data_IF_078917161702
#
_entry.id   IF_078917161702
#
_cell.length_a   1.000
_cell.length_b   1.000
_cell.length_c   1.000
_cell.angle_alpha   90.00
_cell.angle_beta   90.00
_cell.angle_gamma   90.00
#
_symmetry.space_group_name_H-M   'P 1'
#
loop_
_entity.id
_entity.type
_entity.pdbx_description
1 polymer ?
#
# COMPACT_ATOMS: atom_id res chain seq x y z
N UNK A 1 -11.01 -9.60 -16.57
CA UNK A 1 -9.81 -9.07 -16.15
C UNK A 1 -9.01 -8.89 -14.74
N UNK A 2 -7.87 -9.03 -14.79
CA UNK A 2 -6.82 -9.12 -13.67
C UNK A 2 -7.11 -7.68 -13.27
N UNK A 3 -7.60 -7.34 -11.42
CA UNK A 3 -7.70 -6.08 -11.21
C UNK A 3 -6.08 -5.77 -11.17
N UNK A 4 -6.43 -4.18 -11.36
CA UNK A 4 -4.77 -3.34 -11.26
C UNK A 4 -4.55 -3.12 -9.60
N UNK A 5 -3.38 -3.56 -9.27
CA UNK A 5 -2.78 -3.30 -8.25
C UNK A 5 -1.72 -2.22 -7.80
N UNK A 6 -1.90 -1.25 -7.26
CA UNK A 6 -0.40 0.05 -6.81
C UNK A 6 -0.56 -0.74 -5.22
N UNK A 7 0.97 -0.63 -5.48
CA UNK A 7 1.54 -0.97 -4.12
C UNK A 7 2.07 0.48 -3.63
N UNK A 8 2.16 0.77 -2.25
CA UNK A 8 2.73 2.32 -1.70
C UNK A 8 3.58 1.77 -0.72
N UNK A 9 4.75 2.16 -0.73
CA UNK A 9 5.75 2.32 0.58
C UNK A 9 6.09 3.36 0.74
N UNK A 10 6.36 3.40 2.14
CA UNK A 10 6.38 4.92 3.05
C UNK A 10 8.49 4.06 3.54
N UNK A 11 9.29 4.89 2.65
CA UNK A 11 11.09 4.43 2.74
C UNK A 11 11.31 5.05 4.19
N UNK A 12 10.39 5.97 4.93
CA UNK A 12 11.23 6.37 6.45
C UNK A 12 10.70 5.37 7.67
N UNK A 13 9.68 3.83 7.05
CA UNK A 13 9.11 3.29 7.78
C UNK A 13 10.09 2.02 8.28
N UNK A 14 11.44 2.14 8.52
CA UNK A 14 12.57 1.47 9.34
C UNK A 14 11.71 0.65 10.12
N UNK A 15 11.63 1.40 11.15
CA UNK A 15 11.48 0.43 12.69
C UNK A 15 10.16 1.65 12.83
N UNK A 16 8.77 0.83 13.21
CA UNK A 16 7.99 1.94 13.42
C UNK A 16 7.64 1.92 14.84
N UNK A 17 7.24 2.63 15.38
CA UNK A 17 7.21 2.73 16.95
C UNK A 17 5.90 2.38 16.91
N UNK A 18 5.61 1.05 18.34
CA UNK A 18 3.89 0.55 18.22
C UNK A 18 3.64 0.51 19.26
N UNK A 19 2.03 1.71 19.29
CA UNK A 19 1.47 2.07 20.48
C UNK A 19 0.56 1.55 20.99
N UNK A 20 -0.22 1.04 21.49
CA UNK A 20 -1.54 0.87 22.14
C UNK A 20 -2.65 1.73 22.21
N UNK A 21 -3.38 1.54 21.16
CA UNK A 21 -4.55 2.81 21.03
C UNK A 21 -5.64 2.02 21.20
N UNK A 22 -7.00 2.87 21.64
CA UNK A 22 -8.36 2.64 21.73
C UNK A 22 -8.87 2.86 20.22
N UNK A 23 -9.57 2.03 20.09
CA UNK A 23 -10.42 1.88 18.13
C UNK A 23 -11.74 2.28 19.03
N UNK A 24 -12.47 3.31 18.11
CA UNK A 24 -13.87 3.34 18.14
C UNK A 24 -14.55 3.62 16.70
N UNK A 25 -15.86 3.24 16.83
CA UNK A 25 -16.48 3.30 15.82
C UNK A 25 -17.38 4.34 15.82
N UNK A 26 -16.80 5.29 15.05
CA UNK A 26 -17.89 6.61 15.29
C UNK A 26 -18.85 7.17 13.92
N UNK A 27 -19.58 7.10 13.91
CA UNK A 27 -20.28 7.92 12.93
C UNK A 27 -19.75 8.87 11.81
N UNK A 28 -18.75 10.10 12.61
CA UNK A 28 -17.96 10.99 11.92
C UNK A 28 -17.52 10.74 10.90
N UNK A 29 -16.61 9.26 11.08
CA UNK A 29 -15.89 9.39 9.65
C UNK A 29 -16.59 8.21 8.76
N UNK A 30 -16.74 9.06 7.63
CA UNK A 30 -17.75 9.00 6.31
C UNK A 30 -16.39 7.72 5.68
N UNK A 31 -17.60 6.57 5.37
CA UNK A 31 -17.30 5.54 4.72
C UNK A 31 -16.89 5.54 3.45
N UNK A 32 -16.19 5.60 2.71
CA UNK A 32 -15.52 5.63 1.51
C UNK A 32 -16.24 4.63 0.48
N UNK A 33 -16.43 4.23 -0.49
CA UNK A 33 -16.97 3.67 -1.25
C UNK A 33 -15.62 2.36 -1.82
N UNK A 34 -16.18 1.19 -1.27
CA UNK A 34 -15.32 0.21 -2.14
C UNK A 34 -13.49 0.07 -0.37
N UNK A 35 -13.96 0.62 0.45
CA UNK A 35 -13.20 0.21 1.52
C UNK A 35 -13.60 -1.13 2.15
N UNK A 36 -14.61 -2.13 1.80
CA UNK A 36 -14.27 -3.33 2.13
C UNK A 36 -13.59 -4.09 1.11
N UNK A 37 -13.32 -3.70 -0.15
CA UNK A 37 -12.77 -4.45 -1.69
C UNK A 37 -11.29 -3.73 -1.28
N UNK A 38 -10.59 -2.96 -0.37
CA UNK A 38 -9.48 -2.34 -0.92
C UNK A 38 -9.18 -1.52 -1.67
N UNK A 39 -10.39 -1.09 -2.19
CA UNK A 39 -10.29 -0.26 -3.51
C UNK A 39 -10.08 1.60 -3.30
N UNK A 40 -10.33 1.26 -1.96
CA UNK A 40 -10.01 2.89 -1.23
C UNK A 40 -9.29 2.73 0.31
N UNK A 41 -8.74 3.74 0.60
CA UNK A 41 -8.20 4.23 1.80
C UNK A 41 -8.90 4.71 2.98
N UNK A 42 -9.26 3.98 4.08
CA UNK A 42 -10.64 4.22 4.64
C UNK A 42 -10.24 5.39 5.39
N UNK A 43 -10.60 6.28 6.08
CA UNK A 43 -10.44 7.37 6.85
C UNK A 43 -9.98 7.01 8.32
N UNK A 44 -8.91 7.19 9.15
CA UNK A 44 -9.34 7.39 10.35
C UNK A 44 -8.53 8.77 11.24
N UNK A 45 -9.30 9.16 11.90
CA UNK A 45 -9.37 10.64 12.93
C UNK A 45 -8.54 10.37 14.33
N UNK A 46 -7.63 10.93 14.60
CA UNK A 46 -6.71 11.41 15.65
C UNK A 46 -6.41 12.47 15.66
N UNK A 47 -5.80 12.74 17.22
CA UNK A 47 -5.32 13.86 17.50
C UNK A 47 -3.67 14.41 17.29
N UNK A 48 -3.57 15.11 16.95
CA UNK A 48 -2.11 15.64 16.66
C UNK A 48 -0.80 15.38 17.25
N UNK A 49 -1.29 14.86 18.86
CA UNK A 49 0.13 14.28 19.80
C UNK A 49 -0.17 12.64 19.80
N UNK A 50 -1.13 12.31 18.91
CA UNK A 50 -1.05 10.71 18.84
C UNK A 50 -0.34 10.37 17.20
N UNK A 51 -0.34 11.33 16.44
CA UNK A 51 0.17 11.24 15.16
C UNK A 51 1.63 11.50 15.65
N UNK A 52 1.88 12.61 16.72
CA UNK A 52 3.58 12.60 16.70
C UNK A 52 4.00 11.41 17.23
N UNK A 53 3.30 10.93 18.48
CA UNK A 53 3.64 9.65 19.32
C UNK A 53 4.11 8.43 18.24
N UNK A 54 3.31 8.37 17.41
CA UNK A 54 3.64 7.27 16.10
C UNK A 54 4.36 7.20 15.04
N UNK A 55 5.30 8.80 15.29
CA UNK A 55 5.75 9.44 14.38
C UNK A 55 5.27 9.26 12.98
N UNK A 56 3.91 9.22 12.90
CA UNK A 56 3.26 8.93 11.74
C UNK A 56 2.80 9.94 10.99
N UNK A 57 2.73 9.95 9.32
CA UNK A 57 2.44 10.97 9.08
C UNK A 57 1.13 10.87 7.97
N UNK A 58 1.00 10.17 6.86
CA UNK A 58 -0.49 10.18 6.15
C UNK A 58 -0.68 8.98 6.16
N UNK A 59 -0.78 7.65 6.87
CA UNK A 59 -0.92 6.76 7.29
C UNK A 59 -0.50 5.60 8.35
N UNK A 60 -1.70 5.44 8.95
CA UNK A 60 -1.27 4.49 10.24
C UNK A 60 -2.27 3.01 10.05
N UNK A 61 -1.00 1.92 10.22
CA UNK A 61 -1.57 0.48 10.09
C UNK A 61 -2.31 0.59 11.29
N UNK A 62 -3.37 -0.06 12.12
CA UNK A 62 -4.04 -0.76 13.17
C UNK A 62 -3.79 -2.30 12.90
N UNK A 63 -3.48 -3.02 13.99
CA UNK A 63 -3.48 -4.44 14.16
C UNK A 63 -4.02 -4.87 15.10
N UNK A 64 -4.81 -5.95 15.00
CA UNK A 64 -5.19 -7.18 15.62
C UNK A 64 -5.09 -8.02 15.87
N UNK A 65 -5.05 -8.81 16.83
CA UNK A 65 -4.85 -10.73 17.40
C UNK A 65 -5.97 -11.11 16.95
N UNK A 66 -6.80 -11.63 15.99
CA UNK A 66 -7.54 -12.06 16.62
C UNK A 66 -7.77 -13.77 17.15
N UNK A 67 -8.44 -14.62 17.45
CA UNK A 67 -8.57 -16.06 17.52
C UNK A 67 -9.32 -16.48 16.93
N UNK A 68 -9.34 -16.95 15.88
CA UNK A 68 -10.23 -17.92 15.00
C UNK A 68 -9.41 -19.51 15.06
N UNK A 69 -10.32 -20.39 16.27
CA UNK A 69 -9.87 -21.48 16.78
C UNK A 69 -8.65 -22.20 17.33
N UNK A 70 -7.87 -22.63 17.21
CA UNK A 70 -5.95 -22.72 17.81
C UNK A 70 -5.21 -21.99 16.96
N UNK A 71 -5.46 -20.93 16.37
CA UNK A 71 -4.59 -19.82 15.56
C UNK A 71 -4.82 -18.55 15.83
N UNK A 72 -3.78 -18.03 16.36
CA UNK A 72 -3.89 -16.13 16.58
C UNK A 72 -3.58 -15.91 14.93
N UNK A 73 -4.66 -15.17 14.48
CA UNK A 73 -4.96 -14.28 13.12
C UNK A 73 -4.60 -12.82 13.24
N UNK A 74 -3.45 -12.39 12.63
CA UNK A 74 -3.34 -11.02 12.73
C UNK A 74 -4.11 -9.98 11.64
N UNK A 75 -5.02 -9.42 12.17
CA UNK A 75 -5.96 -8.22 10.85
C UNK A 75 -5.16 -7.08 10.83
N UNK A 76 -4.82 -6.46 9.79
CA UNK A 76 -4.26 -5.23 10.09
C UNK A 76 -5.27 -4.37 8.65
N UNK A 77 -5.75 -3.29 9.08
CA UNK A 77 -6.10 -2.33 8.54
C UNK A 77 -5.16 -0.87 8.37
N UNK A 78 -4.93 -0.25 7.21
CA UNK A 78 -4.51 0.53 6.88
C UNK A 78 -5.30 1.86 6.37
N UNK A 79 -5.43 2.81 7.47
CA UNK A 79 -5.93 4.10 7.35
C UNK A 79 -5.45 5.38 6.74
N UNK A 80 -5.91 6.01 6.37
CA UNK A 80 -5.65 7.77 6.16
C UNK A 80 -5.60 8.46 7.04
N UNK A 81 -4.66 9.20 7.68
CA UNK A 81 -4.89 9.82 8.91
C UNK A 81 -5.56 11.42 8.80
N UNK A 82 -6.52 11.60 9.18
CA UNK A 82 -7.41 12.99 8.96
C UNK A 82 -7.05 13.70 10.94
N UNK A 83 -6.78 14.15 10.59
CA UNK A 83 -6.57 15.53 12.29
C UNK A 83 -7.87 16.02 12.62
N UNK A 84 -8.37 15.20 13.97
CA UNK A 84 -9.67 16.09 14.57
C UNK A 84 -9.02 16.09 16.07
N UNK A 85 -9.24 17.66 16.82
CA UNK A 85 -9.23 17.67 18.06
C UNK A 85 -10.10 17.29 18.79
N UNK A 86 -11.19 16.85 18.69
CA UNK A 86 -12.41 16.52 19.09
C UNK A 86 -12.36 14.84 19.95
N UNK A 87 -10.74 14.43 19.10
CA UNK A 87 -11.04 13.00 19.64
C UNK A 87 -9.91 13.14 20.85
N UNK A 88 -10.05 12.35 22.14
CA UNK A 88 -8.77 11.93 22.98
C UNK A 88 -7.68 11.41 22.78
N UNK A 89 -7.00 12.10 23.48
CA UNK A 89 -5.32 11.10 23.28
C UNK A 89 -5.57 10.09 23.71
N UNK A 90 -4.78 9.19 22.85
CA UNK A 90 -4.95 7.71 23.16
C UNK A 90 -6.30 6.68 21.95
N UNK A 91 -6.67 7.56 21.50
CA UNK A 91 -8.45 7.43 20.84
C UNK A 91 -7.82 7.52 19.13
N UNK A 92 -8.59 6.57 18.74
CA UNK A 92 -8.57 6.65 17.20
C UNK A 92 -10.43 6.61 16.91
N UNK A 93 -10.41 7.08 16.02
CA UNK A 93 -12.10 6.59 15.45
C UNK A 93 -12.04 6.26 13.84
N UNK A 94 -12.60 5.25 13.69
CA UNK A 94 -12.95 4.54 12.56
C UNK A 94 -14.20 4.35 11.85
N UNK A 95 -14.57 4.35 10.55
CA UNK A 95 -15.77 4.19 9.76
C UNK A 95 -16.12 2.58 10.62
N UNK A 96 -17.43 2.91 10.82
CA UNK A 96 -18.50 1.47 11.17
C UNK A 96 -18.28 0.44 10.18
N UNK A 97 -18.52 0.76 8.77
CA UNK A 97 -17.93 -0.13 8.01
C UNK A 97 -16.28 -0.82 7.71
N UNK A 98 -15.85 -0.59 8.28
CA UNK A 98 -14.42 -0.99 8.95
C UNK A 98 -14.25 -1.66 10.06
N UNK A 99 -14.58 -1.07 11.29
CA UNK A 99 -15.22 -1.81 12.47
C UNK A 99 -15.60 -3.16 11.99
N UNK A 100 -16.77 -3.18 11.63
CA UNK A 100 -17.33 -4.75 10.96
C UNK A 100 -16.16 -5.66 10.67
N UNK A 101 -14.98 -5.49 9.80
CA UNK A 101 -13.91 -6.19 9.58
C UNK A 101 -13.30 -6.49 11.10
N UNK A 102 -13.18 -6.10 11.82
CA UNK A 102 -12.62 -5.84 13.13
C UNK A 102 -13.37 -6.50 13.99
N UNK A 103 -15.20 -6.74 13.79
CA UNK A 103 -15.61 -7.43 14.43
C UNK A 103 -16.28 -6.95 15.99
N UNK A 104 -15.24 -5.77 16.28
CA UNK A 104 -15.87 -5.13 17.57
C UNK A 104 -16.09 -3.54 17.48
N UNK A 105 -16.90 -3.00 18.34
CA UNK A 105 -17.13 -1.23 18.38
C UNK A 105 -15.91 -0.79 18.82
N UNK A 106 -15.62 -1.16 19.78
CA UNK A 106 -14.14 -0.90 20.84
C UNK A 106 -13.41 -1.82 21.00
N UNK A 107 -11.97 -1.51 20.14
CA UNK A 107 -11.36 -2.56 21.00
C UNK A 107 -9.67 -1.90 20.95
N UNK A 108 -8.78 -2.52 21.38
CA UNK A 108 -7.57 -2.19 22.11
C UNK A 108 -6.76 -2.64 20.46
N UNK A 109 -6.00 -2.04 19.76
CA UNK A 109 -5.13 -2.08 18.42
C UNK A 109 -3.80 -1.57 18.81
N UNK A 110 -2.98 -2.28 18.25
CA UNK A 110 -1.17 -1.48 17.68
C UNK A 110 -1.22 -0.72 16.85
N UNK A 111 -1.08 0.15 17.33
CA UNK A 111 -0.82 1.46 16.36
C UNK A 111 0.71 1.65 15.73
N UNK A 112 0.93 1.90 14.27
CA UNK A 112 1.96 1.38 13.96
C UNK A 112 2.16 2.62 13.06
N UNK A 113 3.26 3.19 11.99
CA UNK A 113 3.19 4.05 11.11
C UNK A 113 3.28 3.12 9.96
N UNK A 114 2.23 3.01 8.91
CA UNK A 114 2.35 1.77 7.59
C UNK A 114 3.76 2.09 7.25
N UNK A 115 3.91 0.33 6.86
CA UNK A 115 5.08 0.55 5.75
C UNK A 115 4.87 0.24 4.52
N UNK A 116 3.80 -0.25 3.64
CA UNK A 116 3.65 -0.21 3.11
C UNK A 116 1.85 -0.51 2.84
N UNK A 117 1.00 -0.38 1.69
CA UNK A 117 0.02 -0.58 1.31
C UNK A 117 -0.46 -0.83 0.14
N UNK A 118 -1.67 -1.88 -0.09
CA UNK A 118 -1.73 -2.35 -1.46
C UNK A 118 -3.26 -1.78 -1.96
N UNK A 119 -3.15 -0.98 -2.79
CA UNK A 119 -4.71 -0.59 -3.15
C UNK A 119 -5.03 -1.00 -4.37
N UNK A 120 -6.44 -1.45 -4.66
CA UNK A 120 -6.72 -2.15 -6.22
C UNK A 120 -7.77 -0.79 -6.51
N UNK A 121 -7.52 -0.55 -7.79
CA UNK A 121 -7.71 0.70 -8.57
C UNK A 121 -8.77 -0.50 -9.69
N UNK A 122 -9.80 0.70 -10.26
CA UNK A 122 -10.62 0.47 -11.41
C UNK A 122 -9.34 0.36 -12.12
N UNK A 123 -10.10 -0.04 -13.55
CA UNK A 123 -9.38 0.23 -14.94
C UNK A 123 -9.29 1.57 -15.27
N UNK A 124 -10.63 2.69 -15.23
CA UNK A 124 -10.59 3.60 -15.39
C UNK A 124 -9.53 4.55 -14.91
N UNK A 125 -9.05 4.59 -13.75
CA UNK A 125 -8.00 5.40 -13.03
C UNK A 125 -6.77 4.91 -13.43
N UNK A 126 -6.83 3.26 -13.96
CA UNK A 126 -5.31 2.59 -14.13
C UNK A 126 -5.07 3.33 -15.72
N UNK A 127 -6.16 3.63 -16.55
CA UNK A 127 -5.60 4.60 -17.94
C UNK A 127 -4.65 5.43 -17.33
N UNK A 128 -4.70 6.07 -16.65
CA UNK A 128 -3.58 7.27 -16.28
C UNK A 128 -2.51 7.51 -15.75
N UNK A 129 -1.96 6.12 -16.14
CA UNK A 129 -0.78 5.10 -15.49
C UNK A 129 -0.35 4.60 -16.08
N UNK A 130 -1.08 4.23 -18.11
CA UNK A 130 -0.68 3.79 -19.29
C UNK A 130 0.49 4.53 -19.99
N UNK A 131 1.60 4.29 -20.01
CA UNK A 131 2.31 4.91 -20.79
C UNK A 131 3.38 5.79 -19.59
N UNK A 132 3.05 5.51 -18.65
CA UNK A 132 4.46 6.17 -17.69
C UNK A 132 5.32 4.84 -18.02
N UNK A 133 6.31 5.64 -16.99
CA UNK A 133 7.90 4.46 -16.79
C UNK A 133 8.17 4.71 -15.90
N UNK A 134 8.99 3.11 -15.29
CA UNK A 134 9.86 3.27 -13.91
C UNK A 134 10.83 4.46 -14.13
N UNK A 135 10.31 5.23 -12.93
CA UNK A 135 11.12 6.87 -12.46
C UNK A 135 10.27 7.78 -12.39
N UNK A 136 9.47 7.62 -13.24
CA UNK A 136 8.31 8.69 -13.60
C UNK A 136 7.73 8.87 -12.00
N UNK A 137 7.03 10.31 -11.50
CA UNK A 137 6.65 11.00 -10.69
C UNK A 137 4.83 10.83 -10.85
N UNK A 138 4.57 10.90 -10.24
CA UNK A 138 2.81 10.64 -10.56
C UNK A 138 1.87 11.17 -9.21
N UNK A 139 1.11 11.90 -9.76
CA UNK A 139 0.07 12.50 -8.47
C UNK A 139 -0.67 11.09 -7.33
N UNK A 140 -0.09 11.32 -6.32
CA UNK A 140 -1.05 9.71 -5.33
C UNK A 140 -2.58 10.39 -5.00
N UNK A 141 -2.98 11.92 -5.53
CA UNK A 141 -4.66 11.87 -5.43
C UNK A 141 -5.38 10.80 -6.01
N UNK A 142 -4.82 9.85 -7.12
CA UNK A 142 -5.44 9.21 -8.01
C UNK A 142 -5.66 7.68 -6.75
N UNK A 143 -5.57 7.17 -5.62
CA UNK A 143 -5.33 6.94 -4.58
C UNK A 143 -5.79 7.30 -3.61
N UNK A 144 -6.04 8.72 -3.51
CA UNK A 144 -6.58 9.34 -2.13
C UNK A 144 -5.61 9.37 -1.30
N UNK A 145 -3.87 9.46 -1.44
CA UNK A 145 -3.17 9.88 -0.43
C UNK A 145 -2.53 11.09 -1.53
N UNK A 146 -2.49 12.36 -0.59
CA UNK A 146 -2.40 13.46 -0.74
C UNK A 146 -0.34 13.36 -0.84
N UNK A 147 0.58 12.48 -1.91
CA UNK A 147 2.00 12.48 -1.84
C UNK A 147 1.98 12.22 -3.23
N UNK A 148 2.96 12.99 -3.70
CA UNK A 148 4.27 12.29 -4.80
C UNK A 148 4.37 10.86 -4.83
N UNK A 149 4.22 10.36 -6.30
CA UNK A 149 4.48 8.88 -5.91
C UNK A 149 5.35 8.40 -6.93
N UNK A 150 6.45 7.87 -6.63
CA UNK A 150 8.21 7.39 -8.02
C UNK A 150 7.43 6.00 -8.47
N UNK A 151 7.21 5.69 -9.68
CA UNK A 151 7.27 4.11 -10.02
C UNK A 151 8.57 3.67 -9.85
N UNK A 152 8.36 2.38 -9.28
CA UNK A 152 10.19 1.75 -9.09
C UNK A 152 9.64 0.44 -9.53
N UNK A 153 8.50 -0.15 -9.45
CA UNK A 153 9.10 -1.58 -10.69
C UNK A 153 7.60 -1.99 -10.95
N UNK A 154 7.16 -3.03 -11.12
CA UNK A 154 6.06 -3.47 -11.48
C UNK A 154 6.22 -5.01 -12.14
N UNK A 155 4.47 -5.79 -11.86
CA UNK A 155 4.68 -7.03 -12.29
C UNK A 155 3.86 -7.24 -13.39
N UNK A 156 3.72 -8.11 -14.56
CA UNK A 156 3.06 -8.86 -15.27
C UNK A 156 2.31 -9.46 -14.91
N UNK A 157 0.54 -10.22 -15.66
CA UNK A 157 -0.14 -11.00 -15.61
C UNK A 157 0.54 -12.53 -15.43
N UNK A 158 1.88 -12.86 -15.82
CA UNK A 158 2.55 -13.75 -16.36
C UNK A 158 3.86 -13.98 -15.37
N UNK A 159 3.60 -12.48 -14.12
CA UNK A 159 4.25 -12.81 -13.28
C UNK A 159 5.92 -12.12 -13.74
N UNK A 160 6.15 -11.55 -15.11
CA UNK A 160 7.56 -11.03 -15.19
C UNK A 160 7.97 -9.87 -14.06
N UNK A 161 8.48 -9.47 -13.79
CA UNK A 161 9.20 -8.35 -13.32
C UNK A 161 9.31 -7.08 -14.26
N UNK A 162 9.18 -6.06 -14.31
CA UNK A 162 9.28 -5.18 -14.77
C UNK A 162 10.87 -4.36 -14.72
N UNK A 163 11.87 -3.93 -15.39
CA UNK A 163 12.95 -3.82 -15.61
C UNK A 163 13.11 -2.32 -15.95
N UNK A 164 14.13 -1.81 -15.73
CA UNK A 164 13.84 -0.62 -15.76
C UNK A 164 15.31 0.19 -17.03
N UNK A 165 16.58 -0.82 -17.31
CA UNK A 165 17.03 -0.93 -18.31
C UNK A 165 16.29 -1.00 -19.50
N UNK A 166 15.22 -2.07 -19.97
CA UNK A 166 14.52 -2.32 -20.89
C UNK A 166 13.59 -1.46 -21.21
N UNK A 167 13.85 -0.69 -22.63
CA UNK A 167 12.82 0.30 -22.98
C UNK A 167 11.35 -0.40 -24.11
N UNK A 168 10.35 0.33 -23.41
CA UNK A 168 8.92 0.05 -23.84
C UNK A 168 7.86 -0.56 -22.90
N UNK A 169 7.03 -1.05 -23.54
CA UNK A 169 6.41 -2.15 -23.30
C UNK A 169 6.25 -3.52 -23.27
N UNK A 170 6.80 -4.23 -24.04
CA UNK A 170 6.92 -5.54 -24.54
C UNK A 170 7.87 -6.43 -23.64
N UNK A 171 7.65 -7.41 -23.84
CA UNK A 171 8.64 -8.62 -23.30
C UNK A 171 9.56 -8.65 -23.67
N UNK A 172 10.71 -9.13 -23.19
CA UNK A 172 12.10 -9.52 -23.92
C UNK A 172 12.74 -10.69 -23.09
N UNK A 173 13.39 -11.12 -23.91
CA UNK A 173 13.93 -12.21 -23.39
C UNK A 173 15.54 -12.39 -23.70
N UNK A 174 16.25 -11.57 -22.29
CA UNK A 174 17.60 -10.93 -22.39
C UNK A 174 19.04 -11.77 -21.56
N UNK A 175 19.78 -11.95 -21.83
CA UNK A 175 20.64 -12.21 -20.79
C UNK A 175 21.01 -11.50 -19.13
N UNK A 176 20.72 -12.32 -18.35
CA UNK A 176 20.59 -11.47 -17.25
C UNK A 176 21.99 -12.06 -16.14
N UNK A 177 22.49 -11.18 -15.85
CA UNK A 177 23.95 -12.04 -14.51
C UNK A 177 22.99 -11.44 -13.20
N UNK A 178 21.85 -10.70 -12.68
CA UNK A 178 21.62 -10.09 -11.41
C UNK A 178 20.06 -9.25 -11.58
N UNK A 179 19.98 -9.17 -10.45
CA UNK A 179 18.71 -8.63 -9.96
C UNK A 179 18.09 -6.71 -11.16
N UNK A 180 17.08 -6.76 -11.38
CA UNK A 180 15.58 -7.16 -11.22
C UNK A 180 15.51 -8.12 -12.26
N UNK A 181 14.95 -9.06 -11.51
CA UNK A 181 14.31 -10.34 -12.28
C UNK A 181 14.76 -11.70 -12.39
N UNK A 182 15.86 -11.89 -11.96
CA UNK A 182 16.90 -12.85 -11.73
C UNK A 182 18.11 -12.86 -10.81
N UNK A 183 17.79 -13.51 -9.74
CA UNK A 183 18.84 -13.83 -8.72
C UNK A 183 19.42 -14.82 -8.93
N UNK A 184 21.00 -15.00 -8.68
CA UNK A 184 22.08 -16.18 -9.35
C UNK A 184 22.35 -16.41 -7.99
N UNK A 185 22.06 -17.35 -8.56
CA UNK A 185 22.55 -18.85 -6.97
C UNK A 185 24.42 -18.97 -6.73
N UNK A 186 25.37 -18.83 -8.08
CA UNK A 186 26.31 -18.88 -8.01
C UNK A 186 26.98 -17.99 -8.36
N UNK A 187 28.35 -17.54 -8.38
CA UNK A 187 29.25 -16.65 -9.01
C UNK A 187 29.10 -16.45 -10.54
N UNK A 188 28.79 -15.35 -11.13
CA UNK A 188 29.23 -15.42 -12.52
C UNK A 188 27.94 -15.91 -13.03
N UNK A 189 27.20 -16.65 -12.47
CA UNK A 189 25.80 -17.84 -12.96
C UNK A 189 24.76 -15.96 -14.14
N UNK A 190 24.99 -16.99 -15.22
CA UNK A 190 23.86 -15.56 -16.26
C UNK A 190 23.02 -16.52 -17.22
N UNK A 191 21.55 -16.15 -16.71
CA UNK A 191 20.80 -16.94 -17.67
C UNK A 191 20.02 -16.12 -18.46
N UNK A 192 19.85 -16.33 -19.68
CA UNK A 192 18.48 -15.89 -20.56
C UNK A 192 17.01 -15.86 -19.67
N UNK A 193 16.44 -14.56 -19.24
CA UNK A 193 15.34 -14.41 -18.63
C UNK A 193 14.28 -13.25 -19.52
N UNK A 194 13.11 -14.01 -19.19
CA UNK A 194 12.14 -12.99 -20.11
C UNK A 194 11.57 -11.97 -18.82
N UNK A 195 11.51 -10.53 -18.99
CA UNK A 195 11.48 -9.93 -18.14
C UNK A 195 10.47 -8.37 -19.07
N UNK A 196 9.54 -7.82 -18.73
CA UNK A 196 8.56 -6.25 -19.10
C UNK A 196 9.64 -5.41 -19.56
N UNK A 197 9.59 -4.79 -19.99
CA UNK A 197 10.04 -3.87 -20.06
C UNK A 197 9.37 -2.24 -19.14
N UNK A 198 10.22 -1.37 -19.37
CA UNK A 198 10.10 -0.02 -18.21
C UNK A 198 8.61 0.87 -18.25
N UNK A 199 7.90 0.67 -19.03
CA UNK A 199 6.78 1.27 -19.66
C UNK A 199 5.55 0.35 -19.76
N UNK A 200 4.48 1.09 -18.68
CA UNK A 200 3.62 0.67 -17.92
C UNK A 200 2.42 -0.06 -19.36
N UNK A 201 2.04 -0.33 -19.30
CA UNK A 201 0.54 -1.42 -20.24
C UNK A 201 -0.36 -1.83 -19.38
N UNK A 202 -1.09 -2.54 -20.16
CA UNK A 202 -2.71 -2.86 -19.68
C UNK A 202 -2.38 -4.23 -19.16
N UNK A 203 -0.90 -5.01 -19.71
CA UNK A 203 -0.63 -6.45 -19.16
C UNK A 203 -0.39 -6.02 -17.56
N UNK A 204 -0.15 -5.01 -17.32
CA UNK A 204 0.38 -5.01 -15.99
C UNK A 204 -0.40 -4.99 -15.06
N UNK A 205 -0.12 -5.73 -14.25
CA UNK A 205 -1.17 -6.48 -13.05
C UNK A 205 -0.95 -5.28 -11.24
N UNK A 206 -0.08 -5.22 -11.29
CA UNK A 206 0.52 -4.86 -10.05
C UNK A 206 2.01 -3.35 -10.28
N UNK A 207 2.09 -2.31 -9.83
CA UNK A 207 2.67 -1.56 -9.76
C UNK A 207 3.41 -0.99 -7.96
N UNK A 208 4.59 -1.05 -8.41
CA UNK A 208 5.34 -0.58 -7.15
C UNK A 208 5.72 0.76 -7.31
N UNK A 209 5.38 2.09 -6.14
CA UNK A 209 5.73 3.30 -6.22
C UNK A 209 6.23 3.34 -4.44
N UNK A 210 6.83 4.27 -4.74
CA UNK A 210 6.93 5.44 -2.98
C UNK A 210 6.80 6.36 -3.12
N UNK A 211 6.83 6.74 -1.85
CA UNK A 211 6.32 8.38 -1.80
C UNK A 211 7.17 9.05 -1.83
N UNK A 212 7.24 10.05 -2.38
CA UNK A 212 8.38 10.92 -2.58
C UNK A 212 7.70 12.32 -1.47
N UNK A 213 8.67 12.88 -0.89
CA UNK A 213 8.07 13.62 0.24
C UNK A 213 9.57 14.76 -0.46
#
# INVERSE_FOLDING_TARGET
MPDFKIVISDPQTKEPKRAKIKVKASDQVKSIAGEKEGKALPLAKMSEKTKQALNADMLVTLEIEKQEGDKKVKVKGHFKIELDNSVPENEVWISKTMSEKFGLDEFEALAYRTKSVQISIDQNKASSLIGSKIGDIIDGSLVGIPAKLKITGGSDNSGFAMRFDVTGSAKRKILLSGPPGFYPEEDGQRRRRTVRGNMISQDVVQVNTIIIR
#
